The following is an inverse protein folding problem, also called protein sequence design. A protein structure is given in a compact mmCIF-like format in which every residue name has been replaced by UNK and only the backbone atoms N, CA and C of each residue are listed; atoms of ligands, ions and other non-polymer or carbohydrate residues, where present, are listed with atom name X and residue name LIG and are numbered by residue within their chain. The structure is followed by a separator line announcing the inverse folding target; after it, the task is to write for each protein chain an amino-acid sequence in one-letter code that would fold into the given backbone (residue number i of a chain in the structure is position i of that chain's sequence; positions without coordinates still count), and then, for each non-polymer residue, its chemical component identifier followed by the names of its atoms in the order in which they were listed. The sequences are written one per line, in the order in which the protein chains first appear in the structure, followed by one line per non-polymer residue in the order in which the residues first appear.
data_IF_396128755327
#
_entry.id   IF_396128755327
#
_cell.length_a   1.000
_cell.length_b   1.000
_cell.length_c   1.000
_cell.angle_alpha   90.00
_cell.angle_beta   90.00
_cell.angle_gamma   90.00
#
_symmetry.space_group_name_H-M   'P 1'
#
loop_
_entity.id
_entity.type
_entity.pdbx_description
1 polymer ?
#
# COMPACT_ATOMS: atom_id res chain seq x y z
N UNK A 1 21.43 2.38 7.40
CA UNK A 1 20.37 3.63 7.31
C UNK A 1 19.20 3.65 8.88
N UNK A 2 18.89 4.83 8.65
CA UNK A 2 17.34 5.05 10.04
C UNK A 2 16.73 4.56 9.16
N UNK A 3 15.52 3.34 9.53
CA UNK A 3 14.28 3.29 8.95
C UNK A 3 13.19 2.66 10.20
N UNK A 4 12.47 1.28 9.34
CA UNK A 4 11.75 0.45 10.18
C UNK A 4 11.94 -1.03 9.44
N UNK A 5 12.17 -1.56 10.22
CA UNK A 5 12.82 -3.30 9.73
C UNK A 5 11.35 -4.19 9.86
N UNK A 6 11.55 -4.64 8.22
CA UNK A 6 10.52 -5.40 8.19
C UNK A 6 10.90 -6.97 7.01
N UNK A 7 10.71 -7.81 7.66
CA UNK A 7 10.82 -9.14 6.45
C UNK A 7 12.06 -10.25 7.45
N UNK A 8 12.22 -10.08 8.70
CA UNK A 8 12.94 -10.76 9.54
C UNK A 8 12.23 -12.54 8.99
N UNK A 9 11.05 -12.81 8.87
CA UNK A 9 10.98 -14.16 8.88
C UNK A 9 11.19 -14.70 7.27
N UNK A 10 11.25 -13.89 6.65
CA UNK A 10 11.72 -13.79 5.38
C UNK A 10 13.49 -14.64 5.61
N UNK A 11 13.77 -13.87 6.35
CA UNK A 11 15.39 -13.68 6.32
C UNK A 11 15.88 -15.21 6.73
N UNK A 12 14.93 -15.41 7.76
CA UNK A 12 15.11 -16.91 8.77
C UNK A 12 14.80 -18.17 7.90
N UNK A 13 13.70 -17.74 6.83
CA UNK A 13 13.16 -19.09 6.36
C UNK A 13 13.90 -19.53 5.45
N UNK A 14 15.25 -18.00 4.62
CA UNK A 14 16.05 -18.53 3.55
C UNK A 14 17.13 -18.89 4.41
N UNK A 15 17.67 -19.11 5.35
CA UNK A 15 18.51 -19.77 6.05
C UNK A 15 18.25 -21.05 6.25
N UNK A 16 17.07 -21.19 7.04
CA UNK A 16 16.41 -22.31 6.92
C UNK A 16 16.32 -23.44 5.86
N UNK A 17 15.88 -23.10 5.01
CA UNK A 17 15.83 -23.55 3.33
C UNK A 17 17.38 -23.92 2.71
N UNK A 18 18.55 -23.61 3.88
CA UNK A 18 19.86 -23.61 3.02
C UNK A 18 20.26 -24.84 4.09
N UNK A 19 20.15 -24.78 5.23
CA UNK A 19 20.75 -25.51 6.62
C UNK A 19 19.98 -24.82 7.71
N UNK A 20 19.37 -26.09 7.99
CA UNK A 20 18.17 -26.28 9.39
C UNK A 20 18.95 -26.12 10.40
N UNK A 21 20.41 -25.92 10.49
CA UNK A 21 21.45 -26.12 12.07
C UNK A 21 21.73 -24.46 11.99
N UNK A 22 21.42 -23.83 11.03
CA UNK A 22 22.02 -22.55 10.91
C UNK A 22 20.92 -21.99 12.21
N UNK A 23 21.52 -20.70 13.70
CA UNK A 23 20.92 -20.30 14.12
C UNK A 23 21.00 -18.71 14.28
N UNK A 24 19.47 -18.30 14.11
CA UNK A 24 19.43 -16.83 13.62
C UNK A 24 18.94 -16.53 15.22
N UNK A 25 19.50 -15.28 15.93
CA UNK A 25 19.23 -14.47 17.15
C UNK A 25 18.76 -13.35 16.84
N UNK A 26 17.28 -12.86 16.85
CA UNK A 26 16.83 -11.36 16.24
C UNK A 26 16.83 -10.40 17.26
N UNK A 27 17.38 -9.82 17.52
CA UNK A 27 17.46 -8.54 17.96
C UNK A 27 16.73 -7.38 18.02
N UNK A 28 16.48 -7.13 16.76
CA UNK A 28 15.18 -6.13 16.77
C UNK A 28 14.30 -6.81 16.15
N UNK A 29 12.83 -6.13 16.70
CA UNK A 29 11.19 -6.98 16.60
C UNK A 29 11.06 -6.49 15.01
N UNK A 30 10.48 -7.19 14.21
CA UNK A 30 9.22 -7.12 13.20
C UNK A 30 8.71 -5.54 13.43
N UNK A 31 8.94 -4.66 12.65
CA UNK A 31 8.36 -3.25 12.33
C UNK A 31 8.99 -2.10 13.45
N UNK A 32 10.07 -2.94 14.39
CA UNK A 32 10.71 -1.54 15.17
C UNK A 32 11.30 -0.45 14.18
N UNK A 33 11.67 0.43 14.65
CA UNK A 33 12.57 1.70 14.26
C UNK A 33 13.69 1.47 14.05
N UNK A 34 14.76 1.00 13.21
CA UNK A 34 16.40 1.07 13.22
C UNK A 34 17.05 2.17 12.88
N UNK A 35 18.19 2.69 13.56
CA UNK A 35 19.51 3.36 13.57
C UNK A 35 20.23 2.71 12.63
N UNK A 36 21.45 4.01 11.46
CA UNK A 36 22.48 3.58 11.69
C UNK A 36 23.35 2.42 12.55
N UNK A 37 23.98 1.84 12.21
CA UNK A 37 24.77 0.78 13.29
C UNK A 37 24.23 0.46 14.06
N UNK A 38 22.67 -0.07 14.07
CA UNK A 38 21.96 -0.88 14.81
C UNK A 38 22.05 -2.45 14.29
N UNK A 39 22.27 -3.22 15.23
CA UNK A 39 22.43 -4.63 14.93
C UNK A 39 21.15 -5.13 15.31
N UNK A 40 21.06 -5.64 13.93
CA UNK A 40 19.34 -6.59 13.65
C UNK A 40 19.16 -7.98 14.12
N UNK A 41 20.25 -8.63 13.75
CA UNK A 41 20.34 -10.36 14.14
C UNK A 41 21.48 -10.69 14.05
N UNK A 42 22.20 -11.81 14.96
CA UNK A 42 22.99 -12.90 14.52
C UNK A 42 22.64 -13.86 13.71
N UNK A 43 23.77 -14.63 13.10
CA UNK A 43 23.40 -15.50 12.42
C UNK A 43 24.68 -16.63 12.64
N UNK A 44 24.51 -17.89 13.13
CA UNK A 44 25.88 -18.61 13.56
C UNK A 44 25.39 -19.83 12.56
N UNK A 45 26.75 -20.32 12.33
CA UNK A 45 26.64 -21.51 11.41
C UNK A 45 27.57 -21.80 10.70
N UNK A 46 27.57 -22.63 9.61
CA UNK A 46 28.73 -22.94 8.73
C UNK A 46 28.71 -21.50 7.76
N UNK A 47 29.71 -21.42 7.33
CA UNK A 47 29.79 -19.77 6.73
C UNK A 47 29.92 -20.02 5.36
N UNK A 48 30.31 -21.50 4.71
CA UNK A 48 29.88 -21.32 3.35
C UNK A 48 28.10 -21.12 2.74
N UNK A 49 27.72 -22.02 3.77
CA UNK A 49 26.32 -21.45 3.99
C UNK A 49 25.37 -20.24 4.15
N UNK A 50 25.85 -19.71 5.11
CA UNK A 50 25.88 -18.44 5.35
C UNK A 50 26.01 -17.28 4.39
N UNK A 51 27.10 -17.17 3.13
CA UNK A 51 27.56 -16.86 2.30
C UNK A 51 26.23 -17.21 1.11
N UNK A 52 25.75 -18.49 1.18
CA UNK A 52 25.13 -18.84 0.16
C UNK A 52 23.69 -18.16 0.21
N UNK A 53 23.56 -18.16 1.52
CA UNK A 53 22.10 -17.41 1.45
C UNK A 53 22.22 -15.57 1.63
N UNK A 54 22.75 -15.31 1.84
CA UNK A 54 23.07 -13.68 2.33
C UNK A 54 22.27 -13.02 1.15
N UNK A 55 22.65 -12.79 0.33
CA UNK A 55 22.08 -12.20 -0.94
C UNK A 55 20.62 -12.54 -0.63
N UNK A 56 20.17 -13.42 -1.25
CA UNK A 56 18.70 -13.53 -0.91
C UNK A 56 17.88 -13.08 0.44
N UNK A 57 18.56 -12.97 1.22
CA UNK A 57 18.00 -12.75 2.85
C UNK A 57 17.98 -11.43 2.87
N UNK A 58 19.59 -10.37 2.36
CA UNK A 58 19.50 -9.15 2.26
C UNK A 58 18.79 -8.62 1.15
N UNK A 59 18.29 -9.09 0.32
CA UNK A 59 17.60 -8.25 -0.78
C UNK A 59 16.13 -8.41 -0.28
N UNK A 60 15.47 -9.44 0.28
CA UNK A 60 14.04 -9.15 0.91
C UNK A 60 13.67 -8.83 2.24
N UNK A 61 15.23 -8.70 3.34
CA UNK A 61 15.12 -7.61 4.25
C UNK A 61 15.00 -6.27 4.07
N UNK A 62 15.90 -6.15 2.63
CA UNK A 62 16.38 -4.22 2.70
C UNK A 62 14.81 -3.81 1.89
N UNK A 63 14.40 -4.92 0.86
CA UNK A 63 13.23 -4.26 -0.16
C UNK A 63 12.01 -4.22 0.95
N UNK A 64 11.84 -5.19 1.70
CA UNK A 64 10.77 -4.92 2.86
C UNK A 64 10.79 -3.96 3.57
N UNK A 65 12.15 -4.01 4.45
CA UNK A 65 12.49 -2.31 4.82
C UNK A 65 11.98 -1.06 4.41
N UNK A 66 12.19 -1.21 3.28
CA UNK A 66 12.25 0.25 2.23
C UNK A 66 10.56 0.59 2.10
N UNK A 67 9.73 -0.53 1.71
CA UNK A 67 8.51 -0.12 1.77
C UNK A 67 7.70 0.40 3.17
N UNK A 68 8.22 -0.83 4.23
CA UNK A 68 7.52 -0.46 6.00
C UNK A 68 7.94 0.90 5.92
N UNK A 69 9.38 1.21 5.96
CA UNK A 69 10.02 2.89 6.03
C UNK A 69 8.95 3.62 5.44
N UNK A 70 8.71 3.37 3.90
CA UNK A 70 8.67 4.65 3.32
C UNK A 70 6.83 4.42 3.62
N UNK A 71 6.40 3.87 3.96
CA UNK A 71 4.58 3.69 4.21
C UNK A 71 4.40 4.29 5.59
N UNK A 72 5.47 4.48 6.28
CA UNK A 72 5.42 4.64 7.70
C UNK A 72 5.54 6.50 7.57
N UNK A 73 6.41 6.82 6.49
CA UNK A 73 6.55 8.60 6.60
C UNK A 73 5.08 8.60 5.88
N UNK A 74 4.15 8.41 4.98
CA UNK A 74 3.36 9.05 4.33
C UNK A 74 2.61 8.57 5.79
N UNK A 75 1.96 7.59 6.26
CA UNK A 75 1.17 7.43 7.61
C UNK A 75 1.39 8.78 8.72
N UNK A 76 3.09 9.13 9.41
CA UNK A 76 3.07 9.96 9.95
C UNK A 76 2.64 11.36 9.39
N UNK A 77 2.81 11.89 7.96
CA UNK A 77 2.83 12.80 7.64
C UNK A 77 1.16 13.15 7.66
N UNK A 78 0.09 12.20 7.84
CA UNK A 78 -1.27 12.57 7.86
C UNK A 78 -1.21 12.81 8.82
N UNK A 79 -0.74 12.27 9.87
CA UNK A 79 -1.29 12.46 11.37
C UNK A 79 -2.66 11.67 11.77
N UNK A 80 -2.98 10.50 11.21
CA UNK A 80 -4.25 9.67 11.73
C UNK A 80 -5.45 10.43 10.82
N UNK A 81 -5.48 11.66 9.97
CA UNK A 81 -6.46 12.40 9.40
C UNK A 81 -7.32 11.50 7.91
N UNK A 82 -6.30 10.14 8.19
CA UNK A 82 -7.41 9.40 6.69
C UNK A 82 -6.35 8.32 7.11
N UNK A 83 -6.52 7.15 5.79
CA UNK A 83 -5.75 6.26 6.04
C UNK A 83 -4.93 5.95 4.66
N UNK A 84 -3.62 5.60 4.87
CA UNK A 84 -2.72 5.46 3.44
C UNK A 84 -2.91 4.25 2.83
N UNK A 85 -3.37 3.75 1.73
CA UNK A 85 -3.53 2.42 0.96
C UNK A 85 -2.48 2.33 0.35
N UNK A 86 -2.23 1.11 -0.07
CA UNK A 86 -1.56 0.77 -1.44
C UNK A 86 -2.60 0.68 -2.34
N UNK A 87 -1.75 0.25 -4.02
CA UNK A 87 -2.59 -0.31 -5.12
C UNK A 87 -2.01 -1.51 -5.38
N UNK A 88 -2.44 -1.55 -6.44
CA UNK A 88 -1.93 -3.24 -7.10
C UNK A 88 -0.97 -2.77 -8.16
N UNK A 89 -0.59 -1.84 -8.02
CA UNK A 89 0.79 -1.32 -8.72
C UNK A 89 2.16 -1.92 -8.33
N UNK A 90 2.22 -3.41 -8.03
CA UNK A 90 3.27 -3.85 -7.41
C UNK A 90 4.21 -4.57 -8.28
N UNK A 91 5.20 -5.05 -7.86
CA UNK A 91 6.31 -5.81 -8.33
C UNK A 91 5.87 -7.11 -9.04
N UNK A 92 5.93 -7.59 -10.10
CA UNK A 92 4.96 -8.77 -10.61
C UNK A 92 5.51 -10.28 -9.33
N UNK A 93 5.24 -11.28 -9.02
CA UNK A 93 5.33 -11.97 -8.05
C UNK A 93 5.59 -11.81 -6.61
N UNK A 94 5.82 -10.22 -6.37
CA UNK A 94 5.78 -9.71 -4.95
C UNK A 94 4.74 -9.22 -4.18
N UNK A 95 3.68 -8.74 -4.52
CA UNK A 95 2.38 -8.30 -3.93
C UNK A 95 2.02 -8.55 -2.98
N UNK A 96 2.16 -10.20 -2.80
CA UNK A 96 1.74 -10.45 -1.23
C UNK A 96 2.80 -10.34 0.01
N UNK A 97 4.04 -10.08 -0.65
CA UNK A 97 4.87 -9.52 0.26
C UNK A 97 5.26 -7.82 0.75
N UNK A 98 5.01 -7.16 -0.46
CA UNK A 98 4.94 -5.43 -0.83
C UNK A 98 3.56 -5.30 0.37
N UNK A 99 2.45 -6.02 0.17
CA UNK A 99 1.12 -5.43 0.98
C UNK A 99 1.50 -5.80 2.77
N UNK A 100 1.99 -7.24 2.74
CA UNK A 100 2.81 -7.48 3.71
C UNK A 100 3.25 -5.74 4.61
N UNK A 101 4.42 -5.72 4.29
CA UNK A 101 5.23 -4.55 4.45
C UNK A 101 4.34 -3.28 4.32
N UNK A 102 3.66 -3.30 3.66
CA UNK A 102 2.61 -1.67 3.91
C UNK A 102 1.43 -1.84 5.24
N UNK A 103 1.18 -2.86 5.47
CA UNK A 103 0.78 -3.36 6.85
C UNK A 103 1.39 -3.16 7.81
N UNK A 104 2.91 -3.39 7.90
CA UNK A 104 3.62 -3.42 8.83
C UNK A 104 4.16 -2.11 9.05
N UNK A 105 4.40 -0.88 8.16
CA UNK A 105 4.46 0.37 7.84
C UNK A 105 3.20 1.18 8.70
N UNK A 106 2.18 0.63 8.90
CA UNK A 106 0.78 0.92 9.54
C UNK A 106 -0.37 1.94 8.38
N UNK A 107 0.06 1.45 6.88
CA UNK A 107 -0.67 1.24 5.82
C UNK A 107 -2.20 0.52 6.03
N UNK A 108 -2.67 0.59 4.94
CA UNK A 108 -3.84 -0.30 4.84
C UNK A 108 -3.42 -1.24 3.67
N UNK A 109 -4.36 -1.90 2.71
CA UNK A 109 -4.44 -2.42 1.84
C UNK A 109 -5.47 -2.16 0.98
N UNK A 110 -5.34 -2.14 -0.38
CA UNK A 110 -6.33 -2.09 -1.26
C UNK A 110 -6.62 -3.69 -1.71
N UNK A 111 -7.68 -3.97 -2.72
CA UNK A 111 -8.55 -4.88 -2.93
C UNK A 111 -6.41 -5.81 -3.75
N UNK A 112 -7.15 -7.05 -3.14
CA UNK A 112 -5.36 -8.17 -3.95
C UNK A 112 -5.58 -8.44 -5.05
N UNK A 113 -6.58 -8.53 -5.66
CA UNK A 113 -6.95 -9.36 -7.04
C UNK A 113 -8.53 -8.60 -7.58
N UNK A 114 -8.70 -8.70 -8.79
CA UNK A 114 -10.06 -8.39 -9.42
C UNK A 114 -10.84 -8.91 -8.23
N UNK A 115 -10.78 -10.18 -8.13
CA UNK A 115 -12.00 -11.00 -7.61
C UNK A 115 -12.59 -10.32 -6.25
N UNK A 116 -11.85 -9.63 -5.55
CA UNK A 116 -12.04 -8.93 -4.26
C UNK A 116 -12.75 -7.79 -4.15
N UNK A 117 -12.74 -7.36 -5.15
CA UNK A 117 -13.73 -5.67 -4.96
C UNK A 117 -14.05 -4.91 -6.33
N UNK A 118 -15.48 -4.83 -6.57
CA UNK A 118 -15.38 -3.89 -7.86
C UNK A 118 -14.86 -2.84 -7.98
N UNK A 119 -13.99 -2.82 -9.28
CA UNK A 119 -13.52 -1.32 -9.33
C UNK A 119 -14.00 -0.63 -10.65
N UNK A 120 -14.77 0.28 -10.58
CA UNK A 120 -15.34 0.39 -12.03
C UNK A 120 -14.43 1.99 -12.43
N UNK A 121 -13.70 2.12 -13.48
CA UNK A 121 -13.08 3.14 -13.87
C UNK A 121 -13.13 3.43 -15.62
N UNK A 122 -12.57 4.84 -15.71
CA UNK A 122 -12.31 5.66 -16.79
C UNK A 122 -12.79 4.73 -18.09
N UNK A 123 -11.67 3.55 -18.49
CA UNK A 123 -11.85 2.91 -18.91
C UNK A 123 -13.25 2.02 -19.39
N UNK A 124 -14.17 1.70 -18.37
CA UNK A 124 -15.09 0.80 -18.25
C UNK A 124 -16.24 1.90 -18.86
N UNK A 125 -16.42 3.26 -18.81
CA UNK A 125 -16.75 4.12 -19.16
C UNK A 125 -16.62 4.48 -20.84
N UNK A 126 -15.94 4.14 -21.49
CA UNK A 126 -15.55 3.92 -22.95
C UNK A 126 -16.74 3.52 -23.80
N UNK A 127 -17.67 3.84 -24.20
CA UNK A 127 -18.74 2.83 -24.60
C UNK A 127 -19.81 3.70 -24.33
N UNK A 128 -21.37 3.28 -25.04
CA UNK A 128 -22.74 4.35 -24.96
C UNK A 128 -23.16 4.21 -24.01
N UNK A 129 -22.59 3.45 -22.93
CA UNK A 129 -23.03 3.36 -21.29
C UNK A 129 -22.94 4.27 -20.65
N UNK A 130 -24.21 5.24 -20.01
CA UNK A 130 -23.60 6.51 -19.17
C UNK A 130 -22.81 5.52 -17.80
N UNK A 131 -22.55 6.43 -16.81
CA UNK A 131 -21.90 5.93 -15.63
C UNK A 131 -23.05 5.29 -14.67
N UNK A 132 -24.10 5.86 -14.72
CA UNK A 132 -25.63 5.54 -14.16
C UNK A 132 -25.40 4.01 -14.07
N UNK A 133 -25.62 4.00 -15.51
CA UNK A 133 -26.21 2.40 -15.80
C UNK A 133 -25.23 1.70 -15.98
N UNK A 134 -23.99 1.58 -15.71
CA UNK A 134 -22.69 0.74 -15.06
C UNK A 134 -22.74 0.60 -13.49
N UNK A 135 -22.84 1.97 -12.64
CA UNK A 135 -22.92 1.56 -11.29
C UNK A 135 -24.02 0.75 -11.15
N UNK A 136 -25.39 1.06 -11.84
CA UNK A 136 -26.81 0.41 -11.28
C UNK A 136 -26.62 -1.51 -11.75
N UNK A 137 -25.66 -1.71 -12.86
CA UNK A 137 -25.38 -2.91 -13.33
C UNK A 137 -24.75 -3.71 -12.27
N UNK A 138 -23.53 -2.67 -12.11
CA UNK A 138 -22.36 -3.55 -11.05
C UNK A 138 -23.41 -3.58 -9.33
N UNK A 139 -23.88 -2.38 -9.14
CA UNK A 139 -25.21 -2.61 -7.55
C UNK A 139 -25.54 -4.09 -8.13
N UNK A 140 -26.60 -4.42 -8.75
CA UNK A 140 -27.17 -5.29 -8.98
C UNK A 140 -26.79 -6.85 -9.15
N UNK A 141 -25.24 -6.53 -9.73
CA UNK A 141 -23.95 -8.56 -9.70
C UNK A 141 -23.30 -8.27 -8.60
N UNK A 142 -23.08 -6.99 -7.82
CA UNK A 142 -22.63 -7.38 -6.90
C UNK A 142 -21.91 -8.37 -5.94
N UNK A 143 -23.29 -8.90 -5.25
CA UNK A 143 -23.43 -9.86 -4.67
C UNK A 143 -23.00 -9.29 -3.25
N UNK A 144 -22.08 -10.04 -2.21
CA UNK A 144 -21.29 -9.82 -0.84
C UNK A 144 -19.64 -8.25 -1.24
N UNK A 145 -19.48 -8.16 -2.78
CA UNK A 145 -18.37 -7.47 -2.78
C UNK A 145 -18.71 -5.81 -2.50
N UNK A 146 -17.40 -5.16 -2.42
CA UNK A 146 -17.52 -3.86 -2.37
C UNK A 146 -17.50 -3.62 -3.53
N UNK A 147 -18.17 -2.03 -3.83
CA UNK A 147 -17.78 -1.47 -5.12
C UNK A 147 -16.99 -0.20 -4.89
N UNK A 148 -16.03 -0.06 -5.72
CA UNK A 148 -15.55 1.47 -5.79
C UNK A 148 -16.07 2.24 -7.43
N UNK A 149 -16.13 3.09 -7.23
CA UNK A 149 -16.44 3.87 -8.51
C UNK A 149 -15.38 5.41 -8.80
N UNK A 150 -14.36 4.97 -9.80
CA UNK A 150 -13.21 5.94 -9.36
C UNK A 150 -13.89 6.92 -10.43
N UNK A 151 -14.14 8.27 -10.24
CA UNK A 151 -14.50 9.39 -11.44
C UNK A 151 -13.01 10.53 -11.25
N UNK A 152 -12.92 11.24 -12.39
CA UNK A 152 -12.39 12.34 -12.79
C UNK A 152 -12.78 13.90 -12.27
N UNK A 153 -13.95 13.86 -11.98
CA UNK A 153 -14.24 15.38 -11.95
C UNK A 153 -15.64 15.27 -11.34
N UNK A 154 -15.70 16.74 -10.71
CA UNK A 154 -17.62 16.78 -9.96
C UNK A 154 -18.54 16.46 -10.35
N UNK A 155 -18.35 16.67 -11.82
CA UNK A 155 -20.08 16.52 -12.71
C UNK A 155 -20.34 14.75 -12.90
N UNK A 156 -18.82 14.28 -12.98
CA UNK A 156 -19.31 12.68 -13.17
C UNK A 156 -19.93 12.58 -11.72
N UNK A 157 -19.03 13.12 -10.76
CA UNK A 157 -19.73 12.46 -8.79
C UNK A 157 -21.38 12.71 -8.89
N UNK A 158 -21.80 13.90 -9.16
CA UNK A 158 -22.87 14.36 -9.36
C UNK A 158 -23.78 13.33 -10.07
N UNK A 159 -23.59 12.96 -10.80
CA UNK A 159 -24.64 11.70 -11.95
C UNK A 159 -24.63 10.50 -10.50
N UNK A 160 -23.85 10.28 -9.91
CA UNK A 160 -23.79 8.43 -9.30
C UNK A 160 -24.61 8.92 -7.76
N UNK A 161 -24.37 10.17 -7.01
CA UNK A 161 -24.62 10.52 -5.82
C UNK A 161 -25.64 10.03 -5.54
N UNK A 162 -26.70 9.69 -4.55
CA UNK A 162 -27.16 8.45 -3.84
C UNK A 162 -27.75 7.17 -4.28
N UNK A 163 -27.02 6.62 -5.40
CA UNK A 163 -26.64 5.49 -5.85
C UNK A 163 -26.18 4.21 -4.48
N UNK A 164 -26.60 3.47 -4.28
CA UNK A 164 -25.79 2.27 -3.24
C UNK A 164 -24.71 1.61 -3.37
N UNK A 165 -23.56 2.59 -3.62
CA UNK A 165 -21.90 1.41 -3.63
C UNK A 165 -21.20 2.38 -2.41
N UNK A 166 -19.94 1.43 -2.44
CA UNK A 166 -19.36 1.46 -0.85
C UNK A 166 -18.72 2.96 -0.58
N UNK A 167 -17.60 3.11 -2.17
CA UNK A 167 -16.61 3.70 -2.27
C UNK A 167 -16.68 4.79 -3.49
N UNK A 168 -16.19 5.99 -2.79
CA UNK A 168 -15.97 6.77 -4.37
C UNK A 168 -14.68 6.97 -4.24
N UNK A 169 -13.84 6.61 -5.21
CA UNK A 169 -12.05 7.57 -5.62
C UNK A 169 -12.22 8.69 -6.41
N UNK A 170 -11.45 9.31 -6.20
CA UNK A 170 -11.35 10.60 -6.72
C UNK A 170 -10.02 10.66 -7.15
N UNK A 171 -9.49 10.24 -8.48
CA UNK A 171 -8.88 10.17 -9.64
C UNK A 171 -8.28 11.86 -9.86
N UNK A 172 -6.88 11.90 -9.70
CA UNK A 172 -6.06 12.95 -10.08
C UNK A 172 -6.55 14.19 -9.67
N UNK A 173 -7.58 14.45 -9.03
CA UNK A 173 -8.10 16.05 -8.43
C UNK A 173 -7.15 16.94 -7.39
N UNK A 174 -7.31 17.76 -8.04
CA UNK A 174 -6.56 19.23 -7.01
C UNK A 174 -7.41 19.26 -5.99
N UNK A 175 -6.94 19.52 -4.54
CA UNK A 175 -7.50 19.89 -3.46
C UNK A 175 -9.07 20.52 -3.21
N UNK A 176 -8.85 21.74 -4.02
CA UNK A 176 -10.16 22.68 -4.32
C UNK A 176 -11.33 21.99 -4.61
N UNK A 177 -11.30 20.94 -5.81
CA UNK A 177 -12.33 20.08 -6.15
C UNK A 177 -12.42 18.61 -5.45
N UNK A 178 -11.26 17.82 -4.77
CA UNK A 178 -11.26 17.09 -3.61
C UNK A 178 -12.17 17.42 -2.63
N UNK A 179 -12.16 18.79 -1.99
CA UNK A 179 -13.10 19.26 -1.00
C UNK A 179 -14.57 19.37 -1.27
N UNK A 180 -14.65 19.78 -2.43
CA UNK A 180 -15.93 20.03 -3.20
C UNK A 180 -16.42 18.27 -3.36
N UNK A 181 -15.94 17.55 -3.56
CA UNK A 181 -16.71 16.21 -4.18
C UNK A 181 -16.63 15.56 -2.66
N UNK A 182 -15.85 16.04 -1.70
CA UNK A 182 -15.73 14.98 -0.56
C UNK A 182 -17.20 15.69 0.25
N UNK A 183 -17.63 17.05 0.21
CA UNK A 183 -18.55 17.60 0.76
C UNK A 183 -19.96 17.24 0.56
N UNK A 184 -20.02 16.24 -0.83
CA UNK A 184 -21.07 16.04 -1.02
C UNK A 184 -20.95 14.47 -1.05
N UNK A 185 -19.90 13.74 -1.43
CA UNK A 185 -20.00 12.60 -1.02
C UNK A 185 -19.94 12.00 0.93
N UNK A 186 -19.36 12.11 1.20
CA UNK A 186 -19.22 12.12 2.40
C UNK A 186 -20.31 11.56 3.50
N UNK A 187 -21.73 11.88 3.09
CA UNK A 187 -22.86 11.39 3.40
C UNK A 187 -23.39 9.58 3.27
N UNK A 188 -22.75 9.33 2.11
CA UNK A 188 -23.34 8.33 1.07
C UNK A 188 -21.72 7.44 1.33
N UNK A 189 -20.87 7.80 1.14
CA UNK A 189 -19.77 7.09 0.81
C UNK A 189 -18.25 7.11 1.48
N UNK A 190 -17.57 6.15 1.75
CA UNK A 190 -16.47 6.42 1.99
C UNK A 190 -15.40 6.85 0.73
N UNK A 191 -14.61 7.86 0.90
CA UNK A 191 -13.71 8.31 -0.15
C UNK A 191 -12.50 8.36 0.12
N UNK A 192 -11.71 8.62 -1.33
CA UNK A 192 -10.71 7.65 -1.84
C UNK A 192 -9.83 9.20 -2.66
N UNK A 193 -8.90 9.56 -2.17
CA UNK A 193 -8.04 10.37 -3.53
C UNK A 193 -6.84 9.14 -4.05
N UNK A 194 -6.87 9.43 -5.30
CA UNK A 194 -5.57 8.61 -5.76
C UNK A 194 -5.24 9.79 -6.66
N UNK A 195 -3.91 9.45 -7.47
CA UNK A 195 -3.54 9.58 -8.65
C UNK A 195 -2.38 11.09 -7.96
N UNK A 196 -0.92 10.87 -8.31
CA UNK A 196 0.31 11.81 -8.12
C UNK A 196 0.37 12.12 -6.75
N UNK A 197 0.35 10.93 -6.25
CA UNK A 197 0.13 11.57 -4.35
C UNK A 197 2.15 10.95 -4.28
N UNK A 198 2.61 12.35 -3.19
CA UNK A 198 3.82 12.32 -3.16
C UNK A 198 4.04 12.60 -1.49
N UNK A 199 4.98 12.17 -1.23
CA UNK A 199 5.56 12.81 0.51
C UNK A 199 4.93 14.29 0.48
N UNK A 200 5.46 15.05 -0.93
CA UNK A 200 5.12 16.76 -0.98
C UNK A 200 3.71 17.17 -0.47
N UNK A 201 2.64 16.54 -1.31
CA UNK A 201 1.58 17.15 -1.67
C UNK A 201 0.66 16.17 -0.39
N UNK A 202 1.13 15.11 -0.03
CA UNK A 202 0.15 14.10 1.06
C UNK A 202 -0.72 14.90 1.81
N UNK A 203 0.21 15.86 2.58
CA UNK A 203 -0.74 16.43 3.78
C UNK A 203 -1.74 17.41 3.72
N UNK A 204 -1.74 17.86 2.00
CA UNK A 204 -2.49 18.76 1.15
C UNK A 204 -3.76 18.03 1.27
N UNK A 205 -3.47 16.76 0.27
CA UNK A 205 -5.10 15.95 0.67
C UNK A 205 -5.84 15.29 1.35
N UNK A 206 -4.89 15.03 2.66
CA UNK A 206 -5.40 14.64 3.61
C UNK A 206 -5.96 15.82 4.14
N UNK A 207 -5.66 17.07 4.54
CA UNK A 207 -6.32 18.09 4.82
C UNK A 207 -7.89 18.40 4.22
N UNK A 208 -7.94 17.68 3.04
CA UNK A 208 -9.30 17.85 1.85
C UNK A 208 -10.54 17.35 2.83
N UNK A 209 -10.42 16.10 3.45
CA UNK A 209 -11.39 15.29 4.45
C UNK A 209 -11.75 14.15 3.85
N UNK A 210 -10.61 13.73 2.90
CA UNK A 210 -10.89 12.45 2.45
C UNK A 210 -10.57 11.16 3.45
N UNK A 211 -11.59 9.67 3.70
CA UNK A 211 -11.58 8.92 4.17
C UNK A 211 -9.74 8.04 4.19
N UNK A 212 -9.46 8.26 3.28
CA UNK A 212 -8.54 7.11 2.70
C UNK A 212 -7.24 7.73 1.39
N UNK A 213 -5.97 7.85 1.32
CA UNK A 213 -5.41 8.34 0.11
C UNK A 213 -4.55 6.79 -0.41
N UNK A 214 -4.84 6.30 -1.87
CA UNK A 214 -4.08 5.75 -2.27
C UNK A 214 -2.92 6.16 -2.77
N UNK A 215 -1.68 5.36 -2.48
CA UNK A 215 -0.29 5.77 -3.02
C UNK A 215 0.07 4.75 -3.40
N UNK A 216 0.49 4.92 -5.09
CA UNK A 216 1.13 3.82 -5.65
C UNK A 216 2.73 3.69 -5.32
N UNK A 217 3.45 5.46 -5.10
CA UNK A 217 4.81 4.93 -5.12
C UNK A 217 5.38 4.11 -4.04
N UNK A 218 4.70 3.84 -2.77
CA UNK A 218 4.89 2.94 -1.73
C UNK A 218 5.37 1.33 -2.09
N UNK A 219 4.91 1.22 -3.33
CA UNK A 219 4.91 -0.34 -3.73
C UNK A 219 5.76 -0.57 -5.04
N UNK A 220 5.65 0.67 -5.76
CA UNK A 220 6.36 0.40 -7.35
C UNK A 220 7.39 1.05 -7.17
N UNK A 221 7.80 2.24 -7.01
CA UNK A 221 9.27 2.83 -6.42
C UNK A 221 9.45 3.13 -4.79
N UNK A 222 10.06 2.37 -4.23
CA UNK A 222 10.59 2.23 -3.31
C UNK A 222 12.14 1.73 -3.34
N UNK A 223 12.82 2.68 -2.91
CA UNK A 223 13.81 2.54 -2.24
C UNK A 223 14.37 1.49 -1.57
N UNK A 224 14.99 0.59 -1.45
CA UNK A 224 15.61 -0.66 -0.75
C UNK A 224 16.47 -0.14 0.93
N UNK A 225 16.21 -0.72 1.91
CA UNK A 225 17.36 0.07 3.13
C UNK A 225 18.32 -0.63 2.90
N UNK A 226 19.42 0.00 3.09
CA UNK A 226 20.60 -0.21 3.03
C UNK A 226 21.26 -1.19 4.54
N UNK A 227 21.18 -2.52 4.31
CA UNK A 227 21.41 -3.37 5.29
C UNK A 227 22.42 -4.59 4.67
N UNK A 228 23.50 -4.74 5.83
CA UNK A 228 24.86 -5.04 5.42
C UNK A 228 24.87 -6.80 6.28
N UNK A 229 25.40 -7.64 5.94
CA UNK A 229 25.98 -8.88 7.19
C UNK A 229 27.06 -8.70 6.83
N UNK A 230 27.68 -8.41 7.82
CA UNK A 230 29.34 -8.78 9.24
C UNK A 230 29.96 -10.13 9.35
N UNK A 231 30.86 -9.94 8.78
CA UNK A 231 31.82 -11.38 9.26
C UNK A 231 32.38 -11.20 9.91
#
# INVERSE_FOLDING_TARGET
QNGIIGGLKFVTQTFKLIDNKIKIKIKKKEGSKIKKGDLIATIEGNIKNILIGERVALNFLSHISGITTKTNQFVKKVKKKCKICCTRKTIPNLRVIQKYAVKLGGGINHRFNLSDEYLIKDNHLRGDHSIIQIVKNAIKNKKNKKITVEIDNYNQLKQIVGLKFDRVLLDNMNPKELKKCVKISKKFYETEASGGITLKNVKKIANTGVNRISVGEITHSVNALDIKLEI
#
